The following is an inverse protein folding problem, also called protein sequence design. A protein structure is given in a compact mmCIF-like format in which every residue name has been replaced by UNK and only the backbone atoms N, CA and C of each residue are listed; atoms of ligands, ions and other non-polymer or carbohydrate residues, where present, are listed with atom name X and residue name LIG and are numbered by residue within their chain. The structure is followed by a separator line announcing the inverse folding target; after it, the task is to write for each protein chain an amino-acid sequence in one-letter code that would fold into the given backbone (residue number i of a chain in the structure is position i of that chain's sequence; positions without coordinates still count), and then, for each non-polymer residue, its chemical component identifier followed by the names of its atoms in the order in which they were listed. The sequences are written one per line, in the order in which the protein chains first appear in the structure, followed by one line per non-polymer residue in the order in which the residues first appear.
data_IF_333286432105
#
_entry.id   IF_333286432105
#
_cell.length_a   1.000
_cell.length_b   1.000
_cell.length_c   1.000
_cell.angle_alpha   90.00
_cell.angle_beta   90.00
_cell.angle_gamma   90.00
#
_symmetry.space_group_name_H-M   'P 1'
#
loop_
_entity.id
_entity.type
_entity.pdbx_description
1 polymer ?
#
# COMPACT_ATOMS: atom_id res chain seq x y z
N UNK A 1 3.12 -35.34 -14.86
CA UNK A 1 2.36 -34.16 -14.00
C UNK A 1 3.29 -33.15 -13.80
N UNK A 2 3.13 -32.32 -15.26
CA UNK A 2 4.50 -31.18 -15.40
C UNK A 2 4.09 -30.21 -14.23
N UNK A 3 5.48 -29.99 -13.42
CA UNK A 3 5.68 -29.47 -12.03
C UNK A 3 5.78 -27.82 -12.61
N UNK A 4 5.10 -27.08 -12.14
CA UNK A 4 5.43 -25.68 -12.46
C UNK A 4 6.78 -24.93 -12.36
N UNK A 5 7.54 -24.67 -13.88
CA UNK A 5 8.73 -24.48 -13.57
C UNK A 5 9.03 -23.22 -13.23
N UNK A 6 8.09 -22.84 -12.59
CA UNK A 6 8.39 -21.54 -11.63
C UNK A 6 7.15 -21.41 -10.31
N UNK A 7 7.71 -22.17 -9.10
CA UNK A 7 6.57 -21.89 -8.37
C UNK A 7 6.81 -20.62 -7.62
N UNK A 8 5.35 -20.32 -6.88
CA UNK A 8 5.42 -18.90 -6.74
C UNK A 8 6.15 -18.76 -5.28
N UNK A 9 6.95 -17.43 -5.53
CA UNK A 9 7.98 -17.36 -4.12
C UNK A 9 7.15 -17.67 -2.84
N UNK A 10 8.11 -18.23 -1.77
CA UNK A 10 6.97 -18.49 -0.09
C UNK A 10 8.12 -17.01 0.67
N UNK A 11 6.92 -15.82 1.16
CA UNK A 11 7.50 -15.55 1.72
C UNK A 11 7.14 -15.70 3.30
N UNK A 12 8.30 -15.47 4.26
CA UNK A 12 7.65 -15.88 5.61
C UNK A 12 8.28 -14.83 6.76
N UNK A 13 7.46 -14.47 7.25
CA UNK A 13 7.71 -12.72 8.22
C UNK A 13 8.66 -13.58 9.18
N UNK A 14 10.12 -12.21 8.83
CA UNK A 14 10.70 -12.25 10.11
C UNK A 14 10.69 -11.74 11.79
N UNK A 15 9.49 -11.12 10.94
CA UNK A 15 9.05 -10.41 12.45
C UNK A 15 8.15 -9.42 12.40
N UNK A 16 7.06 -9.01 13.52
CA UNK A 16 6.06 -8.26 13.05
C UNK A 16 6.49 -7.38 14.25
N UNK A 17 6.06 -5.72 14.02
CA UNK A 17 6.22 -4.87 15.41
C UNK A 17 4.59 -4.15 15.29
N UNK A 18 4.10 -3.40 15.98
CA UNK A 18 2.90 -2.54 15.72
C UNK A 18 3.86 -1.45 15.64
N UNK A 19 3.00 -0.33 14.58
CA UNK A 19 3.77 0.85 14.49
C UNK A 19 2.53 1.49 15.13
N UNK A 20 2.74 3.41 15.15
CA UNK A 20 1.47 4.30 15.68
C UNK A 20 1.00 4.93 14.83
N UNK A 21 -0.66 5.14 14.55
CA UNK A 21 -0.97 5.83 14.16
C UNK A 21 -0.40 6.78 12.82
N UNK A 22 0.21 7.51 13.93
CA UNK A 22 0.56 9.20 12.94
C UNK A 22 1.50 8.67 12.40
N UNK A 23 2.36 7.17 12.80
CA UNK A 23 3.74 7.16 11.75
C UNK A 23 2.66 6.25 10.77
N UNK A 24 2.06 5.41 10.43
CA UNK A 24 1.17 5.02 9.85
C UNK A 24 0.47 5.81 8.60
N UNK A 25 -0.24 7.09 9.16
CA UNK A 25 -0.54 7.86 7.96
C UNK A 25 0.39 8.62 7.54
N UNK A 26 1.65 8.96 8.24
CA UNK A 26 2.50 9.67 7.24
C UNK A 26 3.02 9.19 5.80
N UNK A 27 3.37 7.69 6.33
CA UNK A 27 4.02 6.58 5.45
C UNK A 27 3.07 6.22 4.06
N UNK A 28 1.48 5.91 4.60
CA UNK A 28 0.52 5.83 3.96
C UNK A 28 0.57 6.97 2.67
N UNK A 29 0.49 8.45 3.23
CA UNK A 29 0.59 8.92 3.19
C UNK A 29 1.41 9.52 1.44
N UNK A 30 2.81 9.35 1.95
CA UNK A 30 3.95 9.24 1.11
C UNK A 30 3.63 8.56 -0.02
N UNK A 31 3.59 7.33 0.26
CA UNK A 31 3.23 6.35 -0.18
C UNK A 31 2.50 6.50 -1.59
N UNK A 32 0.99 6.78 -1.42
CA UNK A 32 0.15 6.91 -2.89
C UNK A 32 0.84 8.49 -3.39
N UNK A 33 1.29 9.45 -2.35
CA UNK A 33 2.01 10.67 -3.42
C UNK A 33 2.86 9.64 -4.29
N UNK A 34 3.83 9.68 -4.15
CA UNK A 34 4.75 8.88 -4.83
C UNK A 34 4.46 7.42 -6.08
N UNK A 35 3.18 6.78 -5.56
CA UNK A 35 2.49 5.35 -5.99
C UNK A 35 1.46 6.14 -7.24
N UNK A 36 0.88 7.43 -7.09
CA UNK A 36 0.02 7.84 -7.70
C UNK A 36 1.14 8.44 -9.13
N UNK A 37 2.73 9.42 -8.43
CA UNK A 37 3.18 9.97 -9.36
C UNK A 37 4.28 8.88 -10.59
N UNK A 38 4.25 7.76 -9.94
CA UNK A 38 5.13 6.75 -10.82
C UNK A 38 4.11 6.17 -11.65
N UNK A 39 2.73 5.83 -11.30
CA UNK A 39 1.49 5.07 -12.10
C UNK A 39 0.76 6.23 -13.59
N UNK A 40 1.01 7.76 -12.78
CA UNK A 40 0.84 8.38 -14.18
C UNK A 40 1.24 8.53 -14.99
N UNK A 41 3.36 8.23 -14.97
CA UNK A 41 4.15 8.11 -15.85
C UNK A 41 3.92 6.65 -16.66
N UNK A 42 3.82 5.65 -15.86
CA UNK A 42 3.51 4.53 -16.62
C UNK A 42 2.23 3.94 -17.53
N UNK A 43 1.41 5.03 -17.37
CA UNK A 43 0.12 4.50 -18.45
C UNK A 43 -0.40 3.51 -18.23
N UNK A 44 -0.29 2.44 -17.44
CA UNK A 44 -0.67 0.92 -17.00
C UNK A 44 -1.09 1.58 -15.33
N UNK A 45 -2.57 2.27 -14.93
CA UNK A 45 -2.70 2.78 -13.77
C UNK A 45 -3.86 1.47 -13.38
N UNK A 46 -3.92 0.34 -12.63
CA UNK A 46 -5.11 -0.26 -12.13
C UNK A 46 -5.78 0.97 -11.19
N UNK A 47 -6.82 1.42 -11.95
CA UNK A 47 -7.54 2.35 -11.57
C UNK A 47 -8.27 2.49 -10.06
N UNK A 48 -8.70 1.03 -9.93
CA UNK A 48 -9.59 0.53 -8.15
C UNK A 48 -8.11 0.73 -7.29
N UNK A 49 -7.10 0.33 -7.51
CA UNK A 49 -5.84 0.49 -6.62
C UNK A 49 -5.81 1.66 -5.93
N UNK A 50 -5.72 2.71 -7.05
CA UNK A 50 -5.83 4.43 -6.78
C UNK A 50 -6.52 4.69 -5.65
N UNK A 51 -7.99 4.21 -6.53
CA UNK A 51 -9.14 4.58 -5.42
C UNK A 51 -9.06 3.76 -3.85
N UNK A 52 -9.03 2.41 -3.72
CA UNK A 52 -8.63 2.03 -2.38
C UNK A 52 -7.57 2.49 -1.75
N UNK A 53 -6.26 3.30 -1.88
CA UNK A 53 -5.19 3.55 -1.64
C UNK A 53 -5.66 4.98 -1.00
N UNK A 54 -6.23 5.87 -1.81
CA UNK A 54 -6.97 7.12 -1.50
C UNK A 54 -7.71 7.07 -0.47
N UNK A 55 -8.90 5.98 -0.49
CA UNK A 55 -9.58 5.56 0.35
C UNK A 55 -8.97 5.63 1.97
N UNK A 56 -8.20 4.59 1.88
CA UNK A 56 -6.82 5.02 3.00
C UNK A 56 -7.07 5.62 3.65
N UNK A 57 -5.60 6.21 2.44
CA UNK A 57 -5.00 7.54 3.21
C UNK A 57 -6.41 8.85 3.72
N UNK A 58 -7.39 8.86 3.74
CA UNK A 58 -8.47 9.67 3.98
C UNK A 58 -9.14 9.08 5.08
N UNK A 59 -9.01 7.62 4.97
CA UNK A 59 -9.45 7.24 6.80
C UNK A 59 -8.77 7.46 7.64
N UNK A 60 -7.21 7.42 7.76
CA UNK A 60 -6.57 7.64 8.63
C UNK A 60 -5.88 9.04 8.86
N UNK A 61 -6.42 9.76 8.21
CA UNK A 61 -6.34 11.56 8.34
C UNK A 61 -7.96 11.51 9.26
N UNK A 62 -8.62 11.04 9.34
CA UNK A 62 -10.25 10.95 9.94
C UNK A 62 -9.41 10.34 11.30
N UNK A 63 -8.99 9.07 11.57
CA UNK A 63 -8.89 8.88 12.63
C UNK A 63 -7.90 9.74 13.50
N UNK A 64 -6.80 10.53 13.07
CA UNK A 64 -6.10 11.07 13.58
C UNK A 64 -6.56 12.25 14.26
N UNK A 65 -7.53 12.65 13.15
CA UNK A 65 -8.25 14.67 13.77
C UNK A 65 -9.55 14.12 14.79
N UNK A 66 -10.13 12.61 15.34
CA UNK A 66 -10.65 12.03 16.03
C UNK A 66 -9.86 11.91 17.51
N UNK A 67 -8.62 11.78 17.50
CA UNK A 67 -7.76 11.45 18.75
C UNK A 67 -7.37 12.61 19.14
#
# INVERSE_FOLDING_TARGET
MDSALHPPLILKPLSSRPISTKNVAKRIGKFVDDFQARTAAAQAGNSAVTVQLQKLKDAMQEELARK
#
